data_IF_191720801889
#
_entry.id   IF_191720801889
#
_cell.length_a   1.000
_cell.length_b   1.000
_cell.length_c   1.000
_cell.angle_alpha   90.00
_cell.angle_beta   90.00
_cell.angle_gamma   90.00
#
_symmetry.space_group_name_H-M   'P 1'
#
loop_
_entity.id
_entity.type
_entity.pdbx_description
1 polymer ?
#
# COMPACT_ATOMS: atom_id res chain seq x y z
N UNK A 1 -1.97 6.67 -26.89
CA UNK A 1 -1.56 5.52 -25.84
C UNK A 1 -0.72 5.22 -24.61
N UNK A 2 0.21 5.81 -24.80
CA UNK A 2 1.86 5.34 -23.87
C UNK A 2 1.38 6.24 -22.41
N UNK A 3 0.37 7.58 -22.79
CA UNK A 3 0.44 8.42 -21.60
C UNK A 3 -1.03 8.25 -20.75
N UNK A 4 -1.84 7.27 -21.60
CA UNK A 4 -3.09 6.50 -21.06
C UNK A 4 -2.78 5.42 -20.19
N UNK A 5 -1.38 4.57 -20.92
CA UNK A 5 -1.28 3.79 -20.21
C UNK A 5 -0.17 3.90 -18.68
N UNK A 6 -0.08 4.79 -18.66
CA UNK A 6 1.15 5.44 -17.75
C UNK A 6 0.09 6.11 -16.81
N UNK A 7 -0.77 7.03 -16.93
CA UNK A 7 -1.81 6.76 -16.21
C UNK A 7 -2.58 6.21 -15.19
N UNK A 8 -3.16 5.24 -16.07
CA UNK A 8 -3.87 3.96 -15.72
C UNK A 8 -2.85 3.16 -14.79
N UNK A 9 -1.92 2.79 -15.38
CA UNK A 9 -0.35 2.41 -14.50
C UNK A 9 -0.42 3.06 -13.16
N UNK A 10 -0.27 4.18 -12.80
CA UNK A 10 -0.18 5.03 -12.04
C UNK A 10 -0.95 4.96 -11.10
N UNK A 11 -2.32 4.97 -11.44
CA UNK A 11 -3.56 5.11 -10.97
C UNK A 11 -4.24 4.00 -9.90
N UNK A 12 -3.36 2.77 -10.88
CA UNK A 12 -3.49 1.81 -10.22
C UNK A 12 -2.65 0.96 -9.00
N UNK A 13 -1.33 1.63 -9.36
CA UNK A 13 -0.81 1.43 -8.36
C UNK A 13 -0.57 2.27 -7.10
N UNK A 14 -1.25 3.46 -6.79
CA UNK A 14 -1.98 4.43 -5.93
C UNK A 14 -2.90 3.35 -4.94
N UNK A 15 -3.71 3.38 -5.97
CA UNK A 15 -4.84 2.65 -5.19
C UNK A 15 -4.55 1.63 -4.63
N UNK A 16 -4.12 0.80 -5.60
CA UNK A 16 -3.99 -0.86 -4.96
C UNK A 16 -2.72 -0.58 -3.71
N UNK A 17 -2.17 0.23 -3.47
CA UNK A 17 -1.51 0.26 -2.01
C UNK A 17 -1.90 1.09 -1.16
N UNK A 18 -3.35 1.44 -1.41
CA UNK A 18 -3.88 1.81 -0.50
C UNK A 18 -5.10 0.92 0.07
N UNK A 19 -5.64 0.25 -0.95
CA UNK A 19 -6.45 -1.16 -0.48
C UNK A 19 -5.45 -2.25 0.31
N UNK A 20 -3.78 -2.33 -0.13
CA UNK A 20 -3.89 -2.98 0.61
C UNK A 20 -3.13 -2.83 2.21
N UNK A 21 -2.30 -1.38 1.85
CA UNK A 21 -2.61 -0.71 3.68
C UNK A 21 -3.52 -1.01 4.68
N UNK A 22 -4.66 -0.49 3.94
CA UNK A 22 -5.95 -0.60 4.65
C UNK A 22 -6.52 -2.24 5.18
N UNK A 23 -6.41 -3.12 4.13
CA UNK A 23 -7.19 -4.30 4.26
C UNK A 23 -5.63 -5.18 5.51
N UNK A 24 -4.25 -4.74 5.09
CA UNK A 24 -3.50 -5.47 5.90
C UNK A 24 -3.85 -4.90 7.72
N UNK A 25 -4.00 -3.11 7.86
CA UNK A 25 -4.35 -2.70 9.15
C UNK A 25 -5.10 -3.21 9.87
N UNK A 26 -6.23 -3.33 8.65
CA UNK A 26 -7.40 -4.05 9.11
C UNK A 26 -7.22 -5.45 9.91
N UNK A 27 -6.70 -5.82 8.98
CA UNK A 27 -6.84 -7.30 9.46
C UNK A 27 -5.37 -7.34 11.19
N UNK A 28 -4.71 -6.61 10.95
CA UNK A 28 -3.90 -6.57 12.45
C UNK A 28 -4.69 -6.22 13.37
N UNK A 29 -5.34 -4.97 13.47
CA UNK A 29 -6.12 -4.74 14.77
C UNK A 29 -7.33 -5.94 14.62
N UNK A 30 -7.70 -6.66 14.16
CA UNK A 30 -8.81 -8.16 14.15
C UNK A 30 -8.04 -9.12 15.00
N UNK A 31 -5.99 -8.89 14.82
CA UNK A 31 -5.56 -9.96 15.57
C UNK A 31 -5.16 -9.55 16.45
N UNK A 32 -5.27 -8.23 16.96
CA UNK A 32 -5.19 -7.85 18.57
C UNK A 32 -4.02 -7.15 18.29
N UNK A 33 -2.95 -6.65 17.09
CA UNK A 33 -1.64 -6.07 17.55
C UNK A 33 -2.26 -4.82 17.26
N UNK A 34 -1.13 -4.22 18.45
CA UNK A 34 -1.01 -2.76 18.97
C UNK A 34 -1.09 -1.77 17.68
N UNK A 35 -1.79 -0.72 17.64
CA UNK A 35 -2.01 0.00 16.75
C UNK A 35 -0.46 0.65 16.29
N UNK A 36 0.26 0.76 17.06
CA UNK A 36 1.64 1.26 17.46
C UNK A 36 2.85 0.07 15.98
N UNK A 37 2.07 -0.73 16.44
CA UNK A 37 2.86 -2.05 15.79
C UNK A 37 2.48 -1.76 14.39
N UNK A 38 1.36 -1.53 14.28
CA UNK A 38 0.92 -1.72 12.46
C UNK A 38 1.60 -0.25 12.21
N UNK A 39 0.95 0.58 12.69
CA UNK A 39 1.82 2.04 12.02
C UNK A 39 3.43 1.79 11.72
N UNK A 40 3.94 1.28 12.81
CA UNK A 40 5.41 1.59 12.73
C UNK A 40 5.79 0.30 11.57
N UNK A 41 5.55 -0.77 10.96
CA UNK A 41 5.28 -1.91 10.06
C UNK A 41 5.04 -2.01 8.77
N UNK A 42 2.75 -1.71 8.69
CA UNK A 42 2.34 -2.19 7.79
C UNK A 42 2.00 -1.02 7.34
N UNK A 43 1.68 0.29 8.06
CA UNK A 43 2.25 1.75 7.40
C UNK A 43 2.83 1.85 6.60
N UNK A 44 4.55 1.75 7.06
CA UNK A 44 5.36 2.40 6.84
C UNK A 44 5.98 1.53 5.65
N UNK A 45 5.73 0.14 5.53
CA UNK A 45 5.86 -0.63 3.97
C UNK A 45 5.01 -0.48 3.48
N UNK A 46 3.80 -0.45 3.94
CA UNK A 46 2.55 0.14 2.62
C UNK A 46 2.73 1.11 1.75
N UNK A 47 3.39 2.46 2.18
CA UNK A 47 3.85 3.86 1.78
C UNK A 47 4.47 3.56 0.64
N UNK A 48 5.54 2.72 1.36
CA UNK A 48 7.02 2.05 0.14
C UNK A 48 6.82 1.43 -1.08
N UNK A 49 5.51 0.85 -1.27
CA UNK A 49 4.95 0.09 -1.53
C UNK A 49 5.33 0.33 -3.42
N UNK A 50 4.28 1.34 -3.57
CA UNK A 50 4.41 2.07 -5.16
C UNK A 50 6.01 1.98 -5.51
N UNK A 51 6.79 2.69 -4.71
CA UNK A 51 8.48 2.77 -5.17
C UNK A 51 9.06 1.67 -5.22
N UNK A 52 8.91 0.32 -4.50
CA UNK A 52 9.44 -0.99 -4.39
C UNK A 52 8.98 -1.46 -5.49
N UNK A 53 7.67 -1.58 -5.50
CA UNK A 53 6.90 -1.82 -7.09
C UNK A 53 7.81 -1.04 -8.89
N UNK A 54 8.17 0.13 -8.56
CA UNK A 54 8.58 0.84 -9.62
C UNK A 54 10.45 0.37 -10.03
N UNK A 55 10.72 -0.19 -8.59
CA UNK A 55 12.32 -0.33 -8.69
C UNK A 55 12.71 -1.68 -8.67
N UNK A 56 11.56 -2.59 -8.76
CA UNK A 56 12.23 -3.76 -9.01
C UNK A 56 11.67 -4.28 -10.45
#
# INVERSE_FOLDING_TARGET
>A
MTLILFLAGLALLIVGADVLVRGASRLSLRLGIAPLVVGLTVVAFGTSAPELAISL
#
